data_IF_083398448840
#
_entry.id   IF_083398448840
#
_cell.length_a   1.000
_cell.length_b   1.000
_cell.length_c   1.000
_cell.angle_alpha   90.00
_cell.angle_beta   90.00
_cell.angle_gamma   90.00
#
_symmetry.space_group_name_H-M   'P 1'
#
loop_
_entity.id
_entity.type
_entity.pdbx_description
1 polymer ?
2 non-polymer ?
3 non-polymer ?
4 non-polymer ?
5 non-polymer ?
6 water ?
#
# COMPACT_ATOMS: atom_id res chain seq x y z
N UNK A 12 -13.93 3.54 -18.65
CA UNK A 12 -13.82 2.73 -17.42
C UNK A 12 -13.52 3.58 -16.19
N UNK A 13 -14.03 3.13 -15.05
CA UNK A 13 -13.58 3.68 -13.78
C UNK A 13 -12.07 3.53 -13.71
N UNK A 14 -11.39 4.57 -13.25
CA UNK A 14 -9.95 4.54 -13.08
C UNK A 14 -9.67 4.71 -11.60
N UNK A 15 -9.09 3.70 -11.00
CA UNK A 15 -8.83 3.70 -9.56
C UNK A 15 -7.36 4.01 -9.35
N UNK A 16 -7.08 5.16 -8.76
CA UNK A 16 -5.71 5.64 -8.58
C UNK A 16 -5.19 5.26 -7.21
N UNK A 17 -4.28 4.28 -7.21
CA UNK A 17 -3.71 3.67 -6.02
C UNK A 17 -2.28 4.15 -5.88
N UNK A 18 -1.90 4.50 -4.66
CA UNK A 18 -0.52 4.85 -4.36
C UNK A 18 0.05 3.89 -3.31
N UNK A 19 1.22 3.34 -3.59
CA UNK A 19 1.97 2.51 -2.66
C UNK A 19 2.85 3.43 -1.85
N UNK A 20 2.73 3.35 -0.53
CA UNK A 20 3.60 4.11 0.37
C UNK A 20 4.15 3.17 1.43
N UNK A 21 5.21 3.59 2.08
CA UNK A 21 5.93 2.79 3.06
C UNK A 21 7.41 3.09 2.95
N UNK A 22 8.13 2.80 4.03
CA UNK A 22 9.55 3.03 4.09
C UNK A 22 10.32 2.01 3.21
N UNK A 23 11.63 2.20 3.13
CA UNK A 23 12.41 1.45 2.17
C UNK A 23 12.47 -0.04 2.50
N UNK A 24 12.42 -0.86 1.45
CA UNK A 24 12.63 -2.27 1.58
C UNK A 24 11.46 -3.06 2.08
N UNK A 25 10.29 -2.41 2.25
CA UNK A 25 9.18 -3.11 2.85
C UNK A 25 8.48 -4.05 1.88
N UNK A 26 8.61 -3.79 0.56
CA UNK A 26 7.97 -4.59 -0.46
C UNK A 26 7.01 -3.85 -1.37
N UNK A 27 7.06 -2.53 -1.40
CA UNK A 27 6.19 -1.80 -2.31
C UNK A 27 6.33 -2.28 -3.74
N UNK A 28 7.55 -2.31 -4.24
CA UNK A 28 7.75 -2.72 -5.62
C UNK A 28 7.45 -4.20 -5.82
N UNK A 29 7.89 -5.05 -4.90
CA UNK A 29 7.62 -6.47 -5.03
C UNK A 29 6.13 -6.73 -5.07
N UNK A 30 5.35 -6.06 -4.21
CA UNK A 30 3.92 -6.25 -4.25
C UNK A 30 3.35 -5.79 -5.58
N UNK A 31 3.80 -4.63 -6.04
CA UNK A 31 3.27 -4.08 -7.28
C UNK A 31 3.57 -5.00 -8.46
N UNK A 32 4.79 -5.51 -8.52
CA UNK A 32 5.20 -6.34 -9.64
C UNK A 32 4.58 -7.72 -9.57
N UNK A 33 4.33 -8.25 -8.37
CA UNK A 33 3.58 -9.50 -8.26
C UNK A 33 2.17 -9.31 -8.79
N UNK A 34 1.54 -8.19 -8.39
CA UNK A 34 0.20 -7.93 -8.89
C UNK A 34 0.19 -7.74 -10.41
N UNK A 35 1.16 -6.98 -10.92
CA UNK A 35 1.14 -6.63 -12.33
C UNK A 35 1.54 -7.79 -13.21
N UNK A 36 2.58 -8.53 -12.82
CA UNK A 36 3.27 -9.45 -13.73
C UNK A 36 3.41 -10.85 -13.19
N UNK A 37 2.86 -11.15 -12.02
CA UNK A 37 2.85 -12.50 -11.46
C UNK A 37 4.27 -13.05 -11.29
N UNK A 38 5.18 -12.17 -10.88
CA UNK A 38 6.55 -12.54 -10.56
C UNK A 38 7.01 -11.88 -9.29
N UNK A 39 7.79 -12.63 -8.53
CA UNK A 39 8.46 -12.10 -7.34
C UNK A 39 9.78 -11.52 -7.79
N UNK A 40 9.90 -10.20 -7.71
CA UNK A 40 11.05 -9.46 -8.21
C UNK A 40 11.85 -8.94 -7.02
N UNK A 41 13.08 -9.43 -6.86
CA UNK A 41 13.81 -9.24 -5.63
C UNK A 41 14.87 -8.16 -5.73
N UNK A 42 15.11 -7.62 -6.92
CA UNK A 42 16.20 -6.68 -7.10
C UNK A 42 15.72 -5.43 -7.80
N UNK A 43 14.52 -4.96 -7.47
CA UNK A 43 14.01 -3.78 -8.16
C UNK A 43 14.65 -2.51 -7.59
N UNK A 44 15.23 -1.68 -8.47
CA UNK A 44 15.98 -0.49 -8.09
C UNK A 44 15.30 0.27 -6.96
N UNK A 45 15.92 0.35 -5.78
CA UNK A 45 15.20 0.94 -4.64
C UNK A 45 14.82 2.40 -4.83
N UNK A 46 15.50 3.13 -5.69
CA UNK A 46 15.23 4.55 -5.88
C UNK A 46 14.32 4.84 -7.07
N UNK A 47 13.83 3.82 -7.76
CA UNK A 47 13.03 4.02 -8.98
C UNK A 47 11.55 4.04 -8.63
N UNK A 48 10.90 5.16 -8.90
CA UNK A 48 9.46 5.21 -8.83
C UNK A 48 8.89 4.92 -10.21
N UNK A 49 7.70 4.34 -10.24
CA UNK A 49 7.08 4.06 -11.53
C UNK A 49 5.58 3.97 -11.33
N UNK A 50 4.86 4.09 -12.43
CA UNK A 50 3.41 4.00 -12.53
C UNK A 50 3.07 2.78 -13.36
N UNK A 51 1.99 2.12 -13.01
CA UNK A 51 1.54 0.93 -13.71
C UNK A 51 0.05 1.04 -13.93
N UNK A 52 -0.43 0.61 -15.08
CA UNK A 52 -1.86 0.62 -15.34
C UNK A 52 -2.28 -0.76 -15.83
N UNK A 53 -3.39 -1.25 -15.31
CA UNK A 53 -3.90 -2.56 -15.69
C UNK A 53 -5.41 -2.51 -15.74
N UNK A 54 -5.99 -3.18 -16.74
CA UNK A 54 -7.42 -3.45 -16.76
C UNK A 54 -7.68 -4.66 -15.87
N UNK A 55 -8.63 -4.53 -14.94
CA UNK A 55 -9.01 -5.65 -14.09
C UNK A 55 -10.53 -5.70 -13.98
N UNK A 56 -11.05 -6.88 -13.69
CA UNK A 56 -12.49 -7.06 -13.52
C UNK A 56 -12.73 -7.11 -12.03
N UNK A 57 -13.29 -6.02 -11.49
CA UNK A 57 -13.52 -5.83 -10.07
C UNK A 57 -14.98 -6.16 -9.77
N UNK A 58 -15.24 -7.24 -9.07
CA UNK A 58 -16.61 -7.63 -8.77
C UNK A 58 -17.48 -7.60 -10.02
N UNK A 59 -16.88 -8.04 -11.14
CA UNK A 59 -17.60 -8.16 -12.36
C UNK A 59 -17.65 -6.93 -13.23
N UNK A 60 -17.03 -5.82 -12.79
CA UNK A 60 -17.00 -4.57 -13.55
C UNK A 60 -15.59 -4.39 -14.06
N UNK A 61 -15.42 -4.21 -15.37
CA UNK A 61 -14.11 -3.88 -15.89
C UNK A 61 -13.74 -2.46 -15.46
N UNK A 62 -12.59 -2.32 -14.82
CA UNK A 62 -12.07 -1.03 -14.37
C UNK A 62 -10.60 -0.98 -14.77
N UNK A 63 -10.01 0.19 -14.61
CA UNK A 63 -8.57 0.31 -14.73
C UNK A 63 -8.00 0.69 -13.36
N UNK A 64 -6.92 0.03 -12.99
CA UNK A 64 -6.16 0.39 -11.81
C UNK A 64 -4.88 1.08 -12.28
N UNK A 65 -4.55 2.20 -11.65
CA UNK A 65 -3.30 2.88 -11.86
C UNK A 65 -2.59 2.81 -10.52
N UNK A 66 -1.37 2.30 -10.52
CA UNK A 66 -0.58 2.13 -9.32
C UNK A 66 0.65 3.02 -9.43
N UNK A 67 0.81 3.92 -8.48
CA UNK A 67 2.04 4.69 -8.32
C UNK A 67 2.86 3.97 -7.25
N UNK A 68 3.96 3.37 -7.66
CA UNK A 68 4.93 2.73 -6.78
C UNK A 68 5.95 3.78 -6.36
N UNK A 69 5.77 4.37 -5.17
CA UNK A 69 6.66 5.44 -4.76
C UNK A 69 7.97 4.87 -4.25
N UNK A 70 9.03 5.65 -4.37
CA UNK A 70 10.34 5.14 -3.99
C UNK A 70 11.11 6.11 -3.14
N UNK A 71 10.46 7.10 -2.60
CA UNK A 71 11.06 7.90 -1.56
C UNK A 71 11.94 9.02 -2.06
N UNK A 72 12.02 9.21 -3.37
CA UNK A 72 12.98 10.14 -3.94
C UNK A 72 12.46 11.57 -3.99
N UNK A 73 11.15 11.75 -3.99
CA UNK A 73 10.56 13.08 -4.01
C UNK A 73 10.71 13.70 -2.63
N UNK A 74 11.74 14.53 -2.45
CA UNK A 74 11.92 15.17 -1.15
C UNK A 74 11.24 16.52 -1.08
N UNK A 75 10.78 17.08 -2.21
CA UNK A 75 10.14 18.40 -2.20
C UNK A 75 8.69 18.27 -1.77
N UNK A 76 8.36 18.89 -0.65
CA UNK A 76 7.11 18.54 0.04
C UNK A 76 5.91 18.89 -0.82
N UNK A 77 5.96 20.03 -1.52
CA UNK A 77 4.82 20.40 -2.34
C UNK A 77 4.54 19.35 -3.41
N UNK A 78 5.59 18.80 -4.01
CA UNK A 78 5.44 17.83 -5.08
C UNK A 78 4.94 16.50 -4.52
N UNK A 79 5.50 16.07 -3.40
CA UNK A 79 5.00 14.88 -2.74
C UNK A 79 3.52 15.02 -2.42
N UNK A 80 3.13 16.17 -1.86
CA UNK A 80 1.73 16.39 -1.55
C UNK A 80 0.88 16.40 -2.82
N UNK A 81 1.38 16.97 -3.91
CA UNK A 81 0.66 16.93 -5.18
C UNK A 81 0.41 15.48 -5.62
N UNK A 82 1.43 14.62 -5.57
CA UNK A 82 1.18 13.22 -5.88
C UNK A 82 0.12 12.61 -4.96
N UNK A 83 0.19 12.85 -3.65
CA UNK A 83 -0.80 12.22 -2.77
C UNK A 83 -2.20 12.77 -3.03
N UNK A 84 -2.29 14.06 -3.38
CA UNK A 84 -3.58 14.67 -3.65
C UNK A 84 -4.26 14.00 -4.82
N UNK A 85 -3.48 13.54 -5.81
CA UNK A 85 -4.05 12.88 -6.97
C UNK A 85 -4.43 11.45 -6.70
N UNK A 86 -3.90 10.84 -5.65
CA UNK A 86 -4.25 9.48 -5.32
C UNK A 86 -5.64 9.38 -4.73
N UNK A 87 -6.32 8.27 -5.05
CA UNK A 87 -7.64 8.00 -4.50
C UNK A 87 -7.60 6.97 -3.36
N UNK A 88 -6.62 6.08 -3.34
CA UNK A 88 -6.49 5.14 -2.25
C UNK A 88 -5.02 4.81 -2.05
N UNK A 89 -4.71 4.32 -0.85
CA UNK A 89 -3.33 4.12 -0.44
C UNK A 89 -3.15 2.73 0.15
N UNK A 90 -2.11 2.04 -0.30
CA UNK A 90 -1.62 0.84 0.37
C UNK A 90 -0.42 1.27 1.17
N UNK A 91 -0.57 1.25 2.48
CA UNK A 91 0.44 1.75 3.41
C UNK A 91 1.17 0.51 3.93
N UNK A 92 2.33 0.24 3.36
CA UNK A 92 3.03 -1.01 3.55
C UNK A 92 4.13 -0.85 4.57
N UNK A 93 4.27 -1.85 5.43
CA UNK A 93 5.46 -2.02 6.24
C UNK A 93 5.88 -3.48 6.13
N UNK A 94 7.07 -3.78 6.61
CA UNK A 94 7.52 -5.14 6.71
C UNK A 94 7.32 -5.64 8.12
N UNK A 95 6.73 -6.85 8.24
CA UNK A 95 6.56 -7.40 9.58
C UNK A 95 7.92 -7.71 10.20
N UNK A 96 9.00 -7.70 9.42
CA UNK A 96 10.32 -8.01 9.95
C UNK A 96 11.11 -6.77 10.36
N UNK A 97 10.53 -5.57 10.26
CA UNK A 97 11.26 -4.34 10.59
C UNK A 97 10.33 -3.44 11.38
N UNK A 98 10.54 -3.40 12.69
CA UNK A 98 9.65 -2.60 13.53
C UNK A 98 9.67 -1.15 13.12
N UNK A 99 10.84 -0.64 12.70
CA UNK A 99 10.91 0.78 12.37
C UNK A 99 10.07 1.13 11.16
N UNK A 100 9.85 0.16 10.27
CA UNK A 100 8.98 0.40 9.12
C UNK A 100 7.53 0.44 9.53
N UNK A 101 7.15 -0.33 10.56
CA UNK A 101 5.83 -0.19 11.16
C UNK A 101 5.65 1.19 11.79
N UNK A 102 6.64 1.62 12.57
CA UNK A 102 6.54 2.95 13.18
C UNK A 102 6.36 4.02 12.14
N UNK A 103 7.07 3.88 11.02
CA UNK A 103 7.06 4.86 9.95
C UNK A 103 5.69 5.00 9.29
N UNK A 104 4.83 3.99 9.40
CA UNK A 104 3.54 4.12 8.76
C UNK A 104 2.73 5.28 9.33
N UNK A 105 2.99 5.68 10.58
CA UNK A 105 2.26 6.83 11.13
C UNK A 105 2.52 8.08 10.31
N UNK A 106 3.75 8.20 9.80
CA UNK A 106 4.11 9.42 9.08
C UNK A 106 3.39 9.47 7.75
N UNK A 107 3.35 8.35 7.05
CA UNK A 107 2.61 8.32 5.80
C UNK A 107 1.14 8.60 6.05
N UNK A 108 0.57 8.06 7.12
CA UNK A 108 -0.84 8.31 7.43
C UNK A 108 -1.09 9.79 7.63
N UNK A 109 -0.22 10.45 8.38
CA UNK A 109 -0.39 11.87 8.63
C UNK A 109 -0.25 12.67 7.34
N UNK A 110 0.72 12.31 6.50
CA UNK A 110 0.93 13.02 5.24
C UNK A 110 -0.32 12.92 4.39
N UNK A 111 -0.87 11.72 4.29
CA UNK A 111 -2.06 11.49 3.48
C UNK A 111 -3.23 12.29 4.04
N UNK A 112 -3.40 12.27 5.35
CA UNK A 112 -4.53 12.95 5.94
C UNK A 112 -4.42 14.46 5.75
N UNK A 113 -3.22 15.01 5.87
CA UNK A 113 -3.05 16.45 5.64
C UNK A 113 -3.51 16.85 4.25
N UNK A 114 -3.25 15.99 3.27
CA UNK A 114 -3.55 16.31 1.89
C UNK A 114 -5.00 16.00 1.55
N UNK A 115 -5.50 14.85 1.99
CA UNK A 115 -6.81 14.40 1.60
C UNK A 115 -7.90 14.93 2.52
N UNK A 116 -7.55 15.29 3.76
CA UNK A 116 -8.46 15.96 4.69
C UNK A 116 -9.67 15.11 5.00
N UNK A 117 -9.49 13.80 4.98
CA UNK A 117 -10.62 12.88 5.09
C UNK A 117 -10.08 11.61 5.74
N UNK A 118 -10.46 11.39 6.99
CA UNK A 118 -9.94 10.26 7.71
C UNK A 118 -10.41 8.96 7.11
N UNK A 119 -11.43 9.01 6.27
CA UNK A 119 -11.98 7.82 5.63
C UNK A 119 -11.41 7.61 4.24
N UNK A 120 -10.30 8.26 3.91
CA UNK A 120 -9.67 8.03 2.61
C UNK A 120 -9.39 6.54 2.45
N UNK A 121 -9.70 5.94 1.30
CA UNK A 121 -9.37 4.53 1.11
C UNK A 121 -7.90 4.25 1.42
N UNK A 122 -7.66 3.25 2.24
CA UNK A 122 -6.40 3.07 2.93
C UNK A 122 -6.41 1.69 3.55
N UNK A 123 -5.43 0.87 3.21
CA UNK A 123 -5.17 -0.37 3.90
C UNK A 123 -3.80 -0.32 4.54
N UNK A 124 -3.71 -0.82 5.76
CA UNK A 124 -2.44 -1.08 6.44
C UNK A 124 -2.00 -2.48 6.07
N UNK A 125 -0.85 -2.60 5.41
CA UNK A 125 -0.38 -3.84 4.81
C UNK A 125 0.91 -4.25 5.50
N UNK A 126 0.89 -5.41 6.16
CA UNK A 126 2.07 -5.95 6.75
C UNK A 126 2.62 -7.01 5.82
N UNK A 127 3.67 -6.65 5.10
CA UNK A 127 4.25 -7.53 4.10
C UNK A 127 5.34 -8.40 4.70
N UNK A 128 5.73 -9.38 3.91
CA UNK A 128 6.74 -10.40 4.22
C UNK A 128 6.19 -11.43 5.23
N UNK A 129 4.92 -11.78 5.06
CA UNK A 129 4.32 -12.74 5.99
C UNK A 129 4.92 -14.13 5.88
N UNK A 130 5.71 -14.37 4.84
CA UNK A 130 6.41 -15.63 4.73
C UNK A 130 7.68 -15.67 5.58
N UNK A 131 8.02 -14.59 6.29
CA UNK A 131 9.18 -14.53 7.17
C UNK A 131 8.72 -14.47 8.62
N UNK A 132 7.83 -15.39 9.00
CA UNK A 132 7.31 -15.37 10.36
C UNK A 132 8.42 -15.49 11.39
N UNK A 133 9.46 -16.25 11.08
CA UNK A 133 10.55 -16.44 12.04
C UNK A 133 11.40 -15.19 12.22
N UNK A 134 11.21 -14.18 11.38
CA UNK A 134 11.88 -12.89 11.52
C UNK A 134 10.93 -11.79 11.95
N UNK A 135 9.71 -12.12 12.37
CA UNK A 135 8.74 -11.09 12.72
C UNK A 135 9.23 -10.23 13.88
N UNK A 136 9.10 -8.93 13.70
CA UNK A 136 9.35 -7.94 14.72
C UNK A 136 8.10 -7.20 15.14
N UNK A 137 7.05 -7.24 14.32
CA UNK A 137 5.80 -6.54 14.57
C UNK A 137 4.71 -7.56 14.80
N UNK A 138 4.10 -7.55 15.99
CA UNK A 138 3.08 -8.55 16.31
C UNK A 138 1.82 -8.28 15.50
N UNK A 139 1.10 -9.36 15.18
CA UNK A 139 -0.20 -9.18 14.56
C UNK A 139 -1.07 -8.30 15.45
N UNK A 140 -0.99 -8.49 16.77
CA UNK A 140 -1.83 -7.75 17.69
C UNK A 140 -1.58 -6.26 17.62
N UNK A 141 -0.31 -5.85 17.62
CA UNK A 141 -0.05 -4.42 17.58
C UNK A 141 -0.53 -3.83 16.27
N UNK A 142 -0.33 -4.54 15.16
CA UNK A 142 -0.71 -3.99 13.88
C UNK A 142 -2.22 -3.91 13.79
N UNK A 143 -2.93 -4.94 14.26
CA UNK A 143 -4.39 -4.85 14.30
C UNK A 143 -4.86 -3.70 15.19
N UNK A 144 -4.18 -3.48 16.31
CA UNK A 144 -4.56 -2.37 17.18
C UNK A 144 -4.40 -1.03 16.49
N UNK A 145 -3.31 -0.84 15.76
CA UNK A 145 -3.13 0.39 15.01
C UNK A 145 -4.21 0.54 13.96
N UNK A 146 -4.51 -0.54 13.23
CA UNK A 146 -5.56 -0.45 12.22
C UNK A 146 -6.90 -0.10 12.85
N UNK A 147 -7.19 -0.66 14.02
CA UNK A 147 -8.41 -0.29 14.75
C UNK A 147 -8.41 1.19 15.13
N UNK A 148 -7.29 1.70 15.62
CA UNK A 148 -7.20 3.11 15.98
C UNK A 148 -7.48 4.02 14.79
N UNK A 149 -7.05 3.61 13.61
CA UNK A 149 -7.21 4.41 12.41
C UNK A 149 -8.48 4.07 11.64
N UNK A 150 -9.22 3.08 12.08
CA UNK A 150 -10.37 2.58 11.38
C UNK A 150 -10.06 2.19 9.95
N UNK A 151 -9.00 1.39 9.79
CA UNK A 151 -8.62 0.80 8.52
C UNK A 151 -8.49 -0.70 8.71
N UNK A 152 -8.55 -1.42 7.59
CA UNK A 152 -8.29 -2.84 7.65
C UNK A 152 -6.79 -3.12 7.64
N UNK A 153 -6.40 -4.18 8.35
CA UNK A 153 -5.03 -4.70 8.34
C UNK A 153 -5.01 -6.02 7.59
N UNK A 154 -4.11 -6.13 6.61
CA UNK A 154 -3.94 -7.36 5.85
C UNK A 154 -2.46 -7.65 5.80
N UNK A 155 -2.10 -8.91 6.06
CA UNK A 155 -0.73 -9.35 5.86
C UNK A 155 -0.55 -10.03 4.51
N UNK A 156 0.53 -9.68 3.85
CA UNK A 156 0.80 -10.14 2.50
C UNK A 156 2.16 -10.76 2.42
N UNK A 157 2.37 -11.53 1.35
CA UNK A 157 3.70 -11.91 0.91
C UNK A 157 3.79 -11.70 -0.58
N UNK A 158 4.68 -10.81 -0.98
CA UNK A 158 5.03 -10.69 -2.38
C UNK A 158 5.75 -11.92 -2.89
N UNK A 159 6.39 -12.68 -2.01
CA UNK A 159 7.07 -13.89 -2.46
C UNK A 159 6.07 -15.02 -2.76
N UNK A 160 5.12 -15.30 -1.87
CA UNK A 160 4.20 -16.39 -2.10
C UNK A 160 2.91 -15.96 -2.80
N UNK A 161 2.69 -14.66 -2.91
CA UNK A 161 1.51 -14.05 -3.47
C UNK A 161 0.35 -14.00 -2.47
N UNK A 162 0.54 -14.42 -1.22
CA UNK A 162 -0.53 -14.39 -0.24
C UNK A 162 -1.10 -12.99 -0.12
N UNK A 163 -2.40 -12.88 -0.30
CA UNK A 163 -3.20 -11.67 -0.13
C UNK A 163 -2.77 -10.50 -1.01
N UNK A 164 -1.99 -10.76 -2.06
CA UNK A 164 -1.60 -9.68 -2.96
C UNK A 164 -2.81 -9.15 -3.72
N UNK A 165 -3.55 -10.04 -4.39
CA UNK A 165 -4.74 -9.57 -5.08
C UNK A 165 -5.72 -8.98 -4.07
N UNK A 166 -5.80 -9.57 -2.89
CA UNK A 166 -6.75 -9.07 -1.90
C UNK A 166 -6.51 -7.59 -1.60
N UNK A 167 -5.26 -7.20 -1.34
CA UNK A 167 -5.08 -5.80 -0.90
C UNK A 167 -5.40 -4.83 -2.02
N UNK A 168 -5.05 -5.19 -3.26
CA UNK A 168 -5.35 -4.27 -4.36
C UNK A 168 -6.84 -4.22 -4.63
N UNK A 169 -7.50 -5.37 -4.63
CA UNK A 169 -8.93 -5.40 -4.91
C UNK A 169 -9.73 -4.79 -3.77
N UNK A 170 -9.35 -5.08 -2.53
CA UNK A 170 -10.06 -4.47 -1.42
C UNK A 170 -9.87 -2.98 -1.37
N UNK A 171 -8.68 -2.48 -1.74
CA UNK A 171 -8.54 -1.03 -1.81
C UNK A 171 -9.42 -0.43 -2.91
N UNK A 172 -9.49 -1.08 -4.06
CA UNK A 172 -10.38 -0.59 -5.09
C UNK A 172 -11.83 -0.62 -4.64
N UNK A 173 -12.23 -1.64 -3.86
CA UNK A 173 -13.59 -1.69 -3.34
C UNK A 173 -13.85 -0.49 -2.44
N UNK A 174 -12.85 -0.06 -1.68
CA UNK A 174 -13.02 1.12 -0.84
C UNK A 174 -13.13 2.38 -1.68
N UNK A 175 -12.29 2.51 -2.72
CA UNK A 175 -12.41 3.65 -3.62
C UNK A 175 -13.80 3.68 -4.23
N UNK A 176 -14.24 2.56 -4.77
CA UNK A 176 -15.58 2.47 -5.37
C UNK A 176 -16.67 2.88 -4.39
N UNK A 177 -16.60 2.41 -3.15
CA UNK A 177 -17.67 2.70 -2.21
C UNK A 177 -17.66 4.14 -1.77
N UNK A 178 -16.48 4.68 -1.52
CA UNK A 178 -16.35 5.94 -0.81
C UNK A 178 -16.31 7.13 -1.73
N UNK A 179 -15.87 6.95 -2.95
CA UNK A 179 -15.76 8.02 -3.91
C UNK A 179 -16.76 7.75 -5.05
X LIG B 1 8.61 9.91 -4.37
X LIG B 1 7.29 10.18 -3.91
X LIG B 1 5.09 10.77 -4.34
X LIG B 1 5.75 10.33 -2.16
X LIG B 1 9.12 11.02 -7.63
X LIG B 1 8.65 11.68 -8.74
X LIG B 1 7.49 11.32 -9.40
X LIG B 1 6.83 10.27 -8.83
X LIG B 1 7.29 9.60 -7.71
X LIG B 1 8.45 9.97 -7.05
X LIG B 1 4.76 10.70 -3.03
X LIG B 1 7.00 10.11 -2.61
X LIG B 1 6.31 10.56 -4.84
X LIG B 1 7.88 12.73 -11.55
X LIG B 1 10.36 8.81 -5.77
X LIG B 1 8.11 7.90 -5.70
X LIG B 1 6.86 12.12 -10.77
X LIG B 1 8.96 9.06 -5.66
X LIG B 1 8.27 9.70 -1.58
X LIG B 1 5.89 11.34 -11.44
X LIG B 1 9.20 10.29 -3.86
X LIG B 1 4.44 10.99 -4.97
X LIG B 1 5.55 10.25 -1.25
X LIG B 1 9.91 11.32 -7.25
X LIG B 1 9.13 12.39 -9.09
X LIG B 1 6.04 9.99 -9.23
X LIG B 1 6.80 8.89 -7.37
X LIG B 1 3.90 10.90 -2.76
X LIG C 1 10.69 0.13 -4.66
X LIG D 1 5.68 7.37 -13.01
X LIG E 1 10.52 -1.34 -1.57
X LIG E 1 11.74 -0.52 -1.23
X LIG E 1 9.43 -1.13 -0.54
X LIG E 1 10.00 -1.15 -2.98
X LIG E 1 10.94 -2.87 -1.37
X LIG E 1 11.14 -4.00 -2.48
X LIG E 1 12.19 -3.65 -3.48
X LIG E 1 9.82 -4.43 -3.05
X LIG E 1 11.61 -5.22 -1.59
X LIG E 1 12.87 -5.11 -0.93
X LIG E 1 13.43 -6.49 -0.71
X LIG E 1 12.55 -7.28 0.13
X LIG E 1 13.62 -7.25 -2.00
X LIG E 1 14.84 -7.99 -1.88
X LIG E 1 12.50 -8.22 -2.06
X LIG E 1 12.79 -9.44 -2.70
X LIG E 1 12.22 -8.47 -0.58
X LIG E 1 10.80 -8.74 -0.38
X LIG E 1 9.79 -7.91 -0.70
X LIG E 1 8.62 -8.46 -0.34
X LIG E 1 8.90 -9.66 0.19
X LIG E 1 8.11 -10.70 0.78
X LIG E 1 6.88 -10.64 0.86
X LIG E 1 8.78 -11.74 1.27
X LIG E 1 10.13 -11.86 1.24
X LIG E 1 10.69 -13.00 1.71
X LIG E 1 10.92 -10.92 0.73
X LIG E 1 10.34 -9.83 0.21
X LIG E 1 13.56 -4.51 -1.53
X LIG E 1 12.74 -4.61 0.03
X LIG E 1 14.41 -6.34 -0.22
X LIG E 1 13.66 -6.60 -2.89
X LIG E 1 14.91 -8.63 -2.60
X LIG E 1 11.66 -7.82 -2.64
X LIG E 1 12.48 -10.18 -2.15
X LIG E 1 12.82 -9.32 -0.25
X LIG E 1 9.91 -6.95 -1.19
X LIG E 1 8.23 -12.51 1.69
X LIG E 1 11.69 -13.11 1.72
X LIG E 1 10.10 -13.74 2.08
#
# INVERSE_FOLDING_TARGET
MAANKPKGQNSLALHKVIMVGSGGVGKSALTLQFMYDEFVEDYEPTKADSYRKKVVLDGEEVQIDILDTAGQEDYAAIRDNYFRSGEGFLCVFSITEMESFAATADFREQILRVKEDENVPFLLVGNKSDLEDKRQVSVEEAKNRAEQWNVNYVETSAKTRANVDKVFFDLMREIRARLEHHHHHH
NLM N12 C13 C15 C17 C20 C21 C05 C06 C07 C08 C16 C18 N14 O03 O10 O11 S02 S09 CL1 O1 H121 H151 H171 H201 H211 H061 H071 H161
CA CA
CL CL
GDP PB O1B O2B O3B O3A PA O1A O2A O5' C5' C4' O4' C3' O3' C2' O2' C1' N9 C8 N7 C5 C6 O6 N1 C2 N2 N3 C4 H5' H5'' H4' H3' HO3' H2' HO2' H1' H8 HN1 HN21 HN22
#
